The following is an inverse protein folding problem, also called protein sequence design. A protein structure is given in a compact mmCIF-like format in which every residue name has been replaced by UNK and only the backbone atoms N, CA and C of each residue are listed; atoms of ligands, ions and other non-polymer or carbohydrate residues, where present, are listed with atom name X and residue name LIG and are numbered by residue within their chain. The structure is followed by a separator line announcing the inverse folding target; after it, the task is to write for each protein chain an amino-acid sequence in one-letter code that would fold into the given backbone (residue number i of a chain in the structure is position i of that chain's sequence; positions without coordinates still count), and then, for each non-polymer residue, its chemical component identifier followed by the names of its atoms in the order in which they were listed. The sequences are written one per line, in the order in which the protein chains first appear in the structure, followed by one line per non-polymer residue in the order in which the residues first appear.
data_IF_523820816690
#
_entry.id   IF_523820816690
#
_cell.length_a   1.000
_cell.length_b   1.000
_cell.length_c   1.000
_cell.angle_alpha   90.00
_cell.angle_beta   90.00
_cell.angle_gamma   90.00
#
_symmetry.space_group_name_H-M   'P 1'
#
loop_
_entity.id
_entity.type
_entity.pdbx_description
1 polymer ?
#
# COMPACT_ATOMS: atom_id res chain seq x y z
N UNK A 1 -28.33 -40.00 -28.28
CA UNK A 1 -27.81 -39.06 -29.07
C UNK A 1 -27.16 -38.09 -28.16
N UNK A 2 -26.03 -37.71 -28.56
CA UNK A 2 -24.94 -37.21 -27.89
C UNK A 2 -25.08 -35.54 -28.47
N UNK A 3 -24.63 -34.38 -27.51
CA UNK A 3 -24.79 -33.46 -27.80
C UNK A 3 -23.49 -32.29 -28.81
N UNK A 4 -23.89 -32.22 -29.83
CA UNK A 4 -22.77 -31.06 -30.45
C UNK A 4 -22.11 -30.23 -30.19
N UNK A 5 -20.79 -29.83 -29.63
CA UNK A 5 -20.21 -28.40 -29.29
C UNK A 5 -18.74 -29.13 -29.77
N UNK A 6 -18.84 -29.01 -30.85
CA UNK A 6 -17.85 -28.54 -32.02
C UNK A 6 -18.04 -28.39 -33.14
N UNK A 7 -18.12 -26.77 -33.77
CA UNK A 7 -17.57 -26.71 -34.87
C UNK A 7 -17.72 -24.81 -34.99
N UNK A 8 -16.65 -23.89 -34.55
CA UNK A 8 -17.35 -22.51 -35.68
C UNK A 8 -16.18 -22.69 -36.49
N UNK A 9 -17.27 -22.30 -37.90
CA UNK A 9 -16.20 -21.64 -39.38
C UNK A 9 -17.23 -20.06 -39.01
N UNK A 10 -16.72 -19.02 -39.47
CA UNK A 10 -17.07 -17.82 -40.19
C UNK A 10 -18.27 -16.71 -39.96
N UNK A 11 -16.45 -15.88 -39.31
CA UNK A 11 -16.74 -14.44 -39.45
C UNK A 11 -18.49 -13.98 -39.97
N UNK A 12 -19.64 -13.93 -39.11
CA UNK A 12 -19.78 -12.48 -38.86
C UNK A 12 -20.91 -11.77 -37.47
N UNK A 13 -20.76 -10.84 -36.58
CA UNK A 13 -21.47 -10.62 -36.00
C UNK A 13 -22.04 -10.61 -34.66
N UNK A 14 -21.61 -11.30 -33.58
CA UNK A 14 -21.58 -10.94 -32.56
C UNK A 14 -22.31 -9.89 -32.02
N UNK A 15 -24.10 -9.65 -32.04
CA UNK A 15 -25.05 -8.06 -31.32
C UNK A 15 -24.23 -8.33 -29.70
N UNK A 16 -23.72 -6.97 -29.86
CA UNK A 16 -23.82 -6.29 -28.79
C UNK A 16 -25.35 -6.17 -27.66
N UNK A 17 -25.28 -7.41 -26.97
CA UNK A 17 -26.38 -6.98 -25.87
C UNK A 17 -26.07 -8.05 -24.72
N UNK A 18 -25.56 -7.77 -23.51
CA UNK A 18 -25.44 -7.37 -22.12
C UNK A 18 -23.99 -7.93 -21.48
N UNK A 19 -23.06 -6.60 -21.67
CA UNK A 19 -22.20 -7.01 -20.69
C UNK A 19 -23.01 -5.95 -19.65
N UNK A 20 -23.03 -5.86 -18.48
CA UNK A 20 -23.82 -5.07 -17.40
C UNK A 20 -22.64 -4.22 -17.34
N UNK A 21 -22.92 -2.71 -16.96
CA UNK A 21 -22.17 -1.86 -17.12
C UNK A 21 -21.74 -1.69 -15.49
N UNK A 22 -21.84 -2.91 -14.82
CA UNK A 22 -20.83 -2.64 -13.25
C UNK A 22 -19.53 -3.00 -13.65
N UNK A 23 -19.00 -3.82 -14.67
CA UNK A 23 -17.09 -3.74 -14.74
C UNK A 23 -16.60 -2.65 -15.60
N UNK A 24 -17.35 -1.48 -15.55
CA UNK A 24 -16.79 0.17 -16.31
C UNK A 24 -16.38 0.57 -14.94
N UNK A 25 -16.56 0.29 -13.35
CA UNK A 25 -16.51 1.34 -12.42
C UNK A 25 -15.62 0.79 -11.94
N UNK A 26 -15.27 -0.92 -11.96
CA UNK A 26 -14.07 -1.13 -11.22
C UNK A 26 -12.69 -0.76 -11.79
N UNK A 27 -12.78 -0.52 -13.32
CA UNK A 27 -11.45 0.11 -13.84
C UNK A 27 -11.24 1.18 -13.70
N UNK A 28 -11.89 2.36 -13.59
CA UNK A 28 -11.92 3.59 -13.27
C UNK A 28 -11.49 4.14 -11.85
N UNK A 29 -12.19 3.20 -10.67
CA UNK A 29 -11.34 3.71 -9.26
C UNK A 29 -10.13 3.87 -8.93
N UNK A 30 -9.11 3.51 -9.03
CA UNK A 30 -7.39 3.48 -9.14
C UNK A 30 -6.67 4.18 -10.19
N UNK A 31 -7.40 5.04 -10.38
CA UNK A 31 -6.10 5.97 -11.43
C UNK A 31 -5.55 7.32 -10.61
N UNK A 32 -5.39 7.01 -9.27
CA UNK A 32 -4.57 8.00 -8.23
C UNK A 32 -3.18 6.86 -8.82
N UNK A 33 -2.46 6.98 -9.98
CA UNK A 33 -1.53 6.63 -10.21
C UNK A 33 -0.60 6.73 -8.89
N UNK A 34 -0.18 5.99 -8.20
CA UNK A 34 0.95 5.87 -7.21
C UNK A 34 2.23 5.62 -8.09
N UNK A 35 2.72 6.88 -8.60
CA UNK A 35 4.01 6.56 -9.31
C UNK A 35 4.47 5.42 -8.94
N UNK A 36 4.62 4.25 -9.62
CA UNK A 36 5.84 3.02 -9.36
C UNK A 36 7.53 3.03 -9.46
N UNK A 37 7.29 4.51 -8.90
CA UNK A 37 8.95 4.88 -8.46
C UNK A 37 9.58 4.91 -7.09
N UNK A 38 10.34 3.37 -7.01
CA UNK A 38 10.69 3.16 -5.93
C UNK A 38 9.80 3.11 -4.51
N UNK A 39 9.37 1.78 -4.40
CA UNK A 39 8.84 0.46 -3.34
C UNK A 39 9.77 1.01 -2.09
N UNK A 40 9.77 2.20 -1.28
CA UNK A 40 10.15 2.24 -0.41
C UNK A 40 9.32 1.15 0.57
N UNK A 41 9.96 0.58 1.32
CA UNK A 41 9.65 -0.63 2.29
C UNK A 41 9.82 -0.61 3.74
N UNK A 42 8.34 -0.90 4.49
CA UNK A 42 8.68 -0.80 6.07
C UNK A 42 8.31 -2.19 6.34
N UNK A 43 9.46 -2.69 7.40
CA UNK A 43 9.39 -3.30 7.68
C UNK A 43 10.09 -3.69 9.38
N UNK A 44 9.71 -4.68 10.11
CA UNK A 44 8.90 -5.55 9.87
C UNK A 44 7.26 -4.98 9.65
N UNK A 45 6.32 -5.70 9.15
CA UNK A 45 4.76 -4.89 9.48
C UNK A 45 3.98 -6.16 9.27
N UNK A 46 3.46 -7.12 10.28
CA UNK A 46 3.24 -5.83 11.62
C UNK A 46 4.58 -6.27 12.42
N UNK A 47 4.41 -4.88 13.35
CA UNK A 47 5.62 -4.99 14.05
C UNK A 47 5.29 -5.12 15.26
N UNK A 48 5.95 -6.43 15.99
CA UNK A 48 5.40 -7.14 17.07
C UNK A 48 6.55 -6.65 18.10
N UNK A 49 8.22 -6.35 17.71
CA UNK A 49 9.16 -5.61 18.73
C UNK A 49 9.15 -3.55 18.60
N UNK A 50 10.13 -3.70 18.80
CA UNK A 50 10.31 -2.47 19.33
C UNK A 50 11.01 -1.58 18.40
N UNK A 51 11.35 -2.09 17.06
CA UNK A 51 11.82 -1.61 16.02
C UNK A 51 10.95 -1.48 14.90
N UNK A 52 10.94 -0.43 13.70
CA UNK A 52 10.42 -0.42 12.36
C UNK A 52 11.55 0.34 11.57
N UNK A 53 12.27 -0.38 10.25
CA UNK A 53 12.95 0.06 9.45
C UNK A 53 12.25 0.64 8.22
N UNK A 54 12.09 1.47 7.60
CA UNK A 54 11.77 1.65 6.17
C UNK A 54 13.10 2.38 5.50
N UNK A 55 13.16 1.18 4.61
CA UNK A 55 14.06 1.21 3.43
C UNK A 55 13.65 2.44 2.59
N UNK A 56 14.78 3.00 1.68
CA UNK A 56 14.49 4.38 0.69
C UNK A 56 15.94 4.77 0.24
N UNK A 57 15.97 5.10 -1.00
CA UNK A 57 17.16 5.19 -2.16
C UNK A 57 18.15 6.22 -1.50
N UNK A 58 17.61 6.91 -1.10
CA UNK A 58 18.45 8.69 -0.39
C UNK A 58 17.44 8.70 0.85
N UNK A 59 18.13 8.91 2.05
CA UNK A 59 17.43 9.11 2.99
C UNK A 59 17.39 10.82 2.92
N UNK A 60 16.22 11.90 2.59
CA UNK A 60 15.68 13.05 2.94
C UNK A 60 16.25 13.32 4.09
N UNK A 61 16.43 14.05 4.86
CA UNK A 61 16.44 14.74 5.97
C UNK A 61 15.40 15.70 6.14
N UNK A 62 14.01 14.80 5.76
CA UNK A 62 12.57 15.30 5.85
C UNK A 62 12.06 14.38 7.59
N UNK A 63 11.10 15.57 8.03
CA UNK A 63 10.37 15.06 8.96
C UNK A 63 9.71 13.93 8.83
N UNK A 64 10.14 12.89 10.02
CA UNK A 64 8.95 11.50 9.63
C UNK A 64 8.26 11.87 10.80
N UNK A 65 6.81 11.61 10.38
CA UNK A 65 5.32 11.54 10.87
C UNK A 65 5.24 10.78 11.09
N UNK A 66 4.42 10.24 12.92
CA UNK A 66 4.09 8.78 12.56
C UNK A 66 2.50 9.65 13.47
N UNK A 67 1.15 9.27 12.59
CA UNK A 67 -0.06 9.46 13.38
C UNK A 67 -0.81 7.95 13.78
N UNK A 68 -2.01 8.48 14.50
CA UNK A 68 -2.70 7.36 14.42
C UNK A 68 -3.83 7.15 13.64
N UNK A 69 -4.30 6.31 13.43
CA UNK A 69 -5.51 6.39 12.68
C UNK A 69 -6.72 7.16 13.07
N UNK A 70 -6.81 8.11 13.97
CA UNK A 70 -7.57 9.05 14.72
C UNK A 70 -7.10 10.58 14.31
N UNK A 71 -5.84 10.63 13.50
CA UNK A 71 -4.82 12.02 13.57
C UNK A 71 -4.21 12.22 14.47
N UNK A 72 -3.85 11.67 15.56
CA UNK A 72 -3.13 12.11 16.57
C UNK A 72 -2.17 11.92 16.28
N UNK A 73 -0.86 12.69 16.97
CA UNK A 73 0.67 12.32 16.26
C UNK A 73 0.82 11.65 18.00
N UNK A 74 1.98 10.90 17.36
CA UNK A 74 2.40 9.46 18.02
C UNK A 74 4.24 10.07 18.23
N UNK A 75 4.38 10.84 19.03
CA UNK A 75 5.94 10.83 19.43
C UNK A 75 6.78 10.01 19.55
N UNK A 76 7.55 9.86 18.50
CA UNK A 76 9.01 8.83 18.45
C UNK A 76 10.05 9.68 19.11
N UNK A 77 10.27 9.01 19.60
CA UNK A 77 11.73 9.60 20.47
C UNK A 77 13.16 9.37 19.89
N UNK A 78 13.15 7.69 19.47
CA UNK A 78 14.40 7.69 19.10
C UNK A 78 14.27 7.45 17.18
N UNK A 79 14.88 8.27 16.13
CA UNK A 79 14.76 8.31 15.41
C UNK A 79 16.02 8.50 14.48
N UNK A 80 16.67 7.11 14.08
CA UNK A 80 17.86 6.94 12.89
C UNK A 80 17.54 7.13 11.66
N UNK A 81 17.93 8.21 11.11
CA UNK A 81 18.08 8.49 9.91
C UNK A 81 19.79 8.11 9.18
N UNK A 82 19.61 7.01 8.12
CA UNK A 82 20.58 6.27 7.87
C UNK A 82 20.38 6.78 6.29
N UNK A 83 21.57 6.21 5.68
CA UNK A 83 21.45 6.87 3.74
C UNK A 83 20.40 6.18 2.99
N UNK A 84 20.24 5.19 3.36
CA UNK A 84 19.52 3.99 2.96
C UNK A 84 18.25 3.33 3.77
N UNK A 85 18.08 4.02 4.64
CA UNK A 85 17.04 3.45 5.57
C UNK A 85 16.53 4.53 6.88
N UNK A 86 15.30 4.37 7.15
CA UNK A 86 15.18 5.22 8.80
C UNK A 86 14.71 4.22 9.63
N UNK A 87 15.63 4.11 10.98
CA UNK A 87 15.01 3.67 11.97
C UNK A 87 14.40 3.93 12.78
N UNK A 88 13.25 3.75 13.23
CA UNK A 88 11.95 4.19 14.40
C UNK A 88 12.13 3.31 15.35
N UNK A 89 11.70 3.99 16.52
CA UNK A 89 11.63 2.71 17.75
C UNK A 89 10.07 2.83 18.08
N UNK A 90 9.62 1.80 17.94
CA UNK A 90 8.23 1.47 17.94
C UNK A 90 8.11 0.79 19.23
N UNK A 91 8.72 0.55 20.28
CA UNK A 91 8.70 -0.09 21.76
C UNK A 91 7.27 1.17 22.39
N UNK A 92 7.57 2.31 22.50
CA UNK A 92 6.52 3.57 22.89
C UNK A 92 4.81 3.36 22.61
N UNK A 93 4.46 2.64 21.01
CA UNK A 93 3.11 2.66 20.20
C UNK A 93 2.54 1.75 21.34
N UNK A 94 1.28 2.20 21.29
CA UNK A 94 0.11 0.96 21.98
C UNK A 94 -0.05 0.20 20.66
N UNK A 95 -0.52 -0.80 21.83
CA UNK A 95 -0.01 -2.63 20.50
C UNK A 95 -1.92 -2.52 20.57
N UNK A 96 -2.15 -3.28 19.45
CA UNK A 96 -3.47 -4.04 18.98
C UNK A 96 -4.24 -2.11 17.72
N UNK A 97 -3.06 -1.01 17.23
CA UNK A 97 -3.69 -0.59 16.57
C UNK A 97 -3.03 -0.29 15.37
N UNK A 98 -2.91 0.47 14.16
CA UNK A 98 -2.34 1.20 13.01
C UNK A 98 -1.81 2.15 13.29
N UNK A 99 -0.88 2.53 12.64
CA UNK A 99 -0.32 3.93 12.48
C UNK A 99 -0.22 4.18 11.07
N UNK A 100 0.14 5.57 10.66
CA UNK A 100 0.38 6.19 9.74
C UNK A 100 1.41 6.77 9.91
N UNK A 101 2.85 6.07 9.33
CA UNK A 101 4.09 6.97 9.15
C UNK A 101 4.35 7.56 7.79
N UNK A 102 4.51 8.57 7.83
CA UNK A 102 4.70 9.78 6.42
C UNK A 102 6.43 10.04 6.71
N UNK A 103 7.33 9.83 5.27
CA UNK A 103 8.35 9.87 5.36
C UNK A 103 8.31 10.80 3.71
N UNK A 104 8.92 12.22 3.92
CA UNK A 104 9.42 12.42 2.40
C UNK A 104 8.09 12.47 1.49
N UNK A 105 6.40 12.46 2.27
CA UNK A 105 5.43 12.48 1.21
C UNK A 105 4.70 11.12 0.93
N UNK A 106 5.50 9.85 1.21
CA UNK A 106 5.05 8.35 1.26
C UNK A 106 4.71 8.36 2.61
N UNK A 107 3.47 7.68 2.53
CA UNK A 107 2.75 7.23 3.58
C UNK A 107 2.77 5.68 3.65
N UNK A 108 2.95 5.27 4.88
CA UNK A 108 3.12 3.81 5.16
C UNK A 108 1.94 2.99 6.23
N UNK A 109 1.73 2.23 5.85
CA UNK A 109 0.36 2.51 6.93
C UNK A 109 1.17 0.86 8.06
N UNK A 110 0.95 0.82 9.21
CA UNK A 110 1.75 -0.28 9.95
C UNK A 110 1.07 -0.34 10.86
N UNK A 111 0.54 -2.20 11.10
CA UNK A 111 0.34 -2.20 12.10
C UNK A 111 0.96 -2.78 13.36
N UNK A 112 0.94 -2.31 14.59
CA UNK A 112 1.40 -2.74 15.86
C UNK A 112 0.69 -4.05 16.39
N UNK A 113 1.19 -5.44 16.51
CA UNK A 113 0.59 -6.35 17.30
C UNK A 113 1.58 -6.14 18.78
#
# INVERSE_FOLDING_TARGET
PSPAWLTLPGRNRAPVFGLPNFMQSVFNTEKTGISSGEKALAYPNPVSGGTLTIFQKAATAEAVRVTDLQGKDIRTRDIKLLPDRIVLNTASWPSGQTYLVQVAGVSYKIVKI
#
